data_IF_760546240317
#
_entry.id   IF_760546240317
#
_cell.length_a   1.000
_cell.length_b   1.000
_cell.length_c   1.000
_cell.angle_alpha   90.00
_cell.angle_beta   90.00
_cell.angle_gamma   90.00
#
_symmetry.space_group_name_H-M   'P 1'
#
loop_
_entity.id
_entity.type
_entity.pdbx_description
1 polymer ?
#
# COMPACT_ATOMS: atom_id res chain seq x y z
N UNK A 1 -8.90 -4.49 -18.55
CA UNK A 1 -8.49 -4.95 -17.77
C UNK A 1 -9.12 -4.61 -16.61
N UNK A 2 -9.43 -4.67 -15.22
CA UNK A 2 -9.32 -4.06 -14.22
C UNK A 2 -8.76 -3.20 -13.53
N UNK A 3 -9.48 -2.10 -13.35
CA UNK A 3 -8.84 -0.88 -12.80
C UNK A 3 -8.59 -1.54 -11.27
N UNK A 4 -7.46 -1.32 -10.33
CA UNK A 4 -6.59 -1.24 -9.49
C UNK A 4 -6.33 -0.12 -8.55
N UNK A 5 -6.67 0.20 -7.28
CA UNK A 5 -6.52 1.34 -6.91
C UNK A 5 -5.40 0.94 -5.47
N UNK A 6 -4.29 1.75 -5.35
CA UNK A 6 -3.09 1.58 -4.22
C UNK A 6 -3.44 2.46 -3.33
N UNK A 7 -3.44 2.32 -2.54
CA UNK A 7 -3.76 3.62 -1.46
C UNK A 7 -3.13 3.38 -0.30
N UNK A 8 -2.08 4.36 0.10
CA UNK A 8 -1.08 4.44 1.17
C UNK A 8 -2.24 5.09 2.54
N UNK A 9 -1.84 4.74 3.91
CA UNK A 9 -2.33 4.94 5.02
C UNK A 9 -1.45 5.51 6.15
N UNK A 10 -1.73 6.17 7.03
CA UNK A 10 -0.92 6.65 7.99
C UNK A 10 0.02 7.90 7.82
N UNK A 11 1.41 7.50 7.36
CA UNK A 11 2.85 8.23 8.08
C UNK A 11 2.05 9.25 6.55
N UNK A 12 1.89 9.03 5.36
CA UNK A 12 1.79 9.65 4.15
C UNK A 12 0.84 9.07 3.63
N UNK A 13 -0.79 9.54 4.13
CA UNK A 13 -1.64 9.00 3.32
C UNK A 13 -1.93 9.62 2.00
N UNK A 14 -1.74 9.01 1.08
CA UNK A 14 -2.30 8.89 -0.36
C UNK A 14 -3.37 8.18 -0.59
N UNK A 15 -4.48 8.75 -1.26
CA UNK A 15 -5.90 8.29 -1.80
C UNK A 15 -5.37 8.21 -3.04
N UNK A 16 -5.28 6.78 -3.57
CA UNK A 16 -5.50 6.89 -5.29
C UNK A 16 -6.32 7.24 -6.08
N UNK A 17 -6.69 8.46 -6.99
CA UNK A 17 -7.80 8.86 -7.10
C UNK A 17 -7.61 8.36 -8.61
N UNK A 18 -6.47 7.77 -9.19
CA UNK A 18 -6.81 7.33 -10.80
C UNK A 18 -7.08 6.00 -11.28
N UNK A 19 -6.12 5.28 -9.98
CA UNK A 19 -6.00 3.64 -10.08
C UNK A 19 -5.03 2.91 -11.28
N UNK A 20 -4.75 1.75 -11.60
CA UNK A 20 -3.92 1.58 -12.83
C UNK A 20 -4.61 0.21 -13.25
N UNK A 21 -4.80 -0.02 -14.67
CA UNK A 21 -5.00 -1.10 -14.81
C UNK A 21 -4.17 -2.33 -15.12
N UNK A 22 -4.64 -3.63 -14.68
CA UNK A 22 -4.11 -4.59 -14.68
C UNK A 22 -4.66 -5.83 -15.15
N UNK A 23 -3.79 -6.74 -15.66
CA UNK A 23 -4.25 -8.25 -16.76
C UNK A 23 -5.32 -8.81 -15.09
N UNK A 24 -4.71 -8.93 -14.09
CA UNK A 24 -5.88 -10.04 -13.02
C UNK A 24 -5.56 -9.56 -11.87
N UNK A 25 -5.69 -10.00 -10.88
CA UNK A 25 -5.40 -9.84 -8.80
C UNK A 25 -4.09 -10.00 -9.19
N UNK A 26 -3.01 -10.95 -9.41
CA UNK A 26 -1.78 -11.21 -9.69
C UNK A 26 -1.03 -10.51 -9.53
N UNK A 27 -1.32 -9.99 -11.24
CA UNK A 27 -0.54 -8.64 -11.77
C UNK A 27 -0.54 -7.25 -10.73
N UNK A 28 -1.54 -7.54 -9.98
CA UNK A 28 -2.14 -6.46 -9.21
C UNK A 28 -1.27 -6.23 -8.00
N UNK A 29 -1.21 -7.98 -7.41
CA UNK A 29 -0.52 -8.11 -6.07
C UNK A 29 1.07 -8.06 -6.23
N UNK A 30 1.62 -8.42 -7.28
CA UNK A 30 2.94 -8.38 -8.21
C UNK A 30 3.01 -6.36 -7.64
N UNK A 31 2.58 -5.83 -8.56
CA UNK A 31 2.81 -4.53 -8.14
C UNK A 31 2.48 -4.08 -6.99
N UNK A 32 1.69 -4.29 -5.86
CA UNK A 32 1.64 -3.19 -5.19
C UNK A 32 2.86 -4.02 -3.69
N UNK A 33 3.17 -5.36 -4.38
CA UNK A 33 4.51 -5.58 -3.32
C UNK A 33 5.87 -4.54 -3.49
N UNK A 34 5.74 -4.28 -4.84
CA UNK A 34 7.29 -3.65 -5.53
C UNK A 34 7.18 -2.34 -4.97
N UNK A 35 5.36 -1.72 -5.23
CA UNK A 35 5.39 0.05 -4.50
C UNK A 35 5.76 -0.04 -3.45
N UNK A 36 4.97 -0.95 -2.40
CA UNK A 36 5.55 -1.08 -1.47
C UNK A 36 6.64 -0.47 -1.04
N UNK A 37 7.81 -1.69 -1.24
CA UNK A 37 9.19 -1.08 -0.97
C UNK A 37 9.34 0.23 -1.60
N UNK A 38 8.91 0.94 -2.28
CA UNK A 38 9.50 1.83 -3.03
C UNK A 38 9.02 2.82 -2.21
N UNK A 39 7.82 3.33 -1.70
CA UNK A 39 7.42 4.23 -0.63
C UNK A 39 7.97 3.68 0.53
N UNK A 40 8.23 2.53 1.09
CA UNK A 40 9.16 2.15 2.68
C UNK A 40 10.14 2.62 2.49
N UNK A 41 11.05 2.95 1.13
CA UNK A 41 12.59 3.56 0.89
C UNK A 41 12.31 4.57 1.26
N UNK A 42 11.50 5.85 0.76
CA UNK A 42 11.41 7.04 0.28
C UNK A 42 10.59 7.66 1.94
N UNK A 43 10.22 6.84 2.59
CA UNK A 43 10.03 7.06 4.48
C UNK A 43 11.51 7.23 4.49
N UNK A 44 12.64 6.81 4.32
CA UNK A 44 13.89 7.57 4.63
C UNK A 44 13.94 7.77 6.27
N UNK A 45 13.93 6.33 7.00
CA UNK A 45 14.06 6.78 8.39
C UNK A 45 13.11 7.24 9.15
N UNK A 46 12.17 8.11 8.74
CA UNK A 46 10.90 8.58 9.21
C UNK A 46 9.99 7.94 9.80
N UNK A 47 10.25 6.25 9.45
CA UNK A 47 9.25 5.39 10.29
C UNK A 47 9.98 4.93 11.61
N UNK A 48 9.38 5.66 12.68
CA UNK A 48 9.62 5.58 14.33
C UNK A 48 8.59 4.27 14.99
N UNK A 49 9.69 3.80 16.05
CA UNK A 49 9.09 2.93 16.59
C UNK A 49 7.47 3.65 17.18
N UNK A 50 6.37 2.56 17.19
CA UNK A 50 5.24 2.89 18.11
C UNK A 50 4.06 3.59 16.57
N UNK A 51 4.66 3.35 15.48
CA UNK A 51 4.28 3.99 14.11
C UNK A 51 3.42 2.87 13.54
N UNK A 52 2.61 2.87 12.47
CA UNK A 52 2.09 1.87 11.72
C UNK A 52 1.64 2.12 10.26
N UNK A 53 1.94 1.58 9.68
CA UNK A 53 1.79 2.12 8.15
C UNK A 53 1.19 0.88 7.10
N UNK A 54 0.38 1.29 6.06
CA UNK A 54 -0.22 0.47 4.98
C UNK A 54 -0.22 0.47 3.99
N UNK A 55 -0.46 -0.22 2.75
CA UNK A 55 -1.15 -0.24 1.47
C UNK A 55 -2.09 -1.10 1.40
N UNK A 56 -3.15 -0.46 0.83
CA UNK A 56 -4.47 -1.39 0.56
C UNK A 56 -4.96 -1.29 -0.72
N UNK A 57 -4.71 -2.45 -1.58
CA UNK A 57 -5.42 -2.41 -2.89
C UNK A 57 -6.87 -3.06 -2.63
N UNK A 58 -7.54 -2.04 -3.69
CA UNK A 58 -9.01 -1.84 -3.99
C UNK A 58 -9.47 -1.97 -5.62
N UNK A 59 -10.44 -2.93 -5.63
CA UNK A 59 -11.05 -3.15 -6.99
C UNK A 59 -11.71 -1.80 -7.47
N UNK A 60 -12.42 -1.88 -9.11
CA UNK A 60 -12.57 -0.76 -9.40
C UNK A 60 -14.22 -0.48 -8.32
N UNK A 61 -15.02 -1.51 -7.47
CA UNK A 61 -16.07 -1.12 -6.54
C UNK A 61 -15.52 -0.55 -5.17
N UNK A 62 -14.20 -0.28 -5.17
CA UNK A 62 -13.53 0.05 -4.08
C UNK A 62 -14.08 -0.97 -3.10
N UNK A 63 -13.56 -1.99 -3.31
CA UNK A 63 -13.71 -3.22 -2.46
C UNK A 63 -12.35 -3.66 -2.30
N UNK A 64 -11.97 -3.56 -0.82
CA UNK A 64 -10.52 -4.07 -0.66
C UNK A 64 -10.41 -5.53 -0.95
N UNK A 65 -9.36 -5.34 -1.68
CA UNK A 65 -8.83 -7.36 -1.77
C UNK A 65 -7.67 -7.55 -1.11
N UNK A 66 -6.59 -6.59 -0.64
CA UNK A 66 -5.13 -7.06 -0.45
C UNK A 66 -4.74 -5.99 0.35
N UNK A 67 -4.24 -5.87 1.76
CA UNK A 67 -3.48 -5.41 2.91
C UNK A 67 -2.11 -5.77 2.78
N UNK A 68 -0.79 -4.46 2.76
CA UNK A 68 0.62 -4.91 3.56
C UNK A 68 0.26 -3.78 4.71
N UNK A 69 0.98 -4.60 5.41
CA UNK A 69 0.36 -3.72 6.51
C UNK A 69 2.22 -4.02 7.15
N UNK A 70 2.95 -2.46 7.70
CA UNK A 70 3.98 -2.79 8.98
C UNK A 70 4.15 -2.39 10.12
N UNK A 71 4.19 -2.67 11.15
CA UNK A 71 4.06 -1.55 12.52
C UNK A 71 5.47 -2.20 13.16
N UNK A 72 5.67 -1.27 13.72
CA UNK A 72 7.23 -0.99 14.85
C UNK A 72 6.80 -1.03 16.44
N UNK A 73 7.34 -1.61 16.76
CA UNK A 73 7.33 -1.29 18.29
C UNK A 73 8.62 -1.43 19.40
N UNK A 74 8.42 -0.87 20.04
CA UNK A 74 9.86 -0.73 21.05
C UNK A 74 9.41 -1.75 22.15
N UNK A 75 10.57 -2.48 21.96
CA UNK A 75 10.63 -3.76 22.95
C UNK A 75 11.12 -3.08 24.14
N UNK A 76 10.61 -3.29 25.18
CA UNK A 76 11.21 -3.07 26.71
C UNK A 76 12.19 -3.38 27.44
#
# INVERSE_FOLDING_TARGET
>A
MPLYFFNVRDLEPSTDEYGEEFPDDEAAWKHVTTFAGEVMKDIDGRFRPGQEWSVEVTDEQRRMLYRIEISSRKRK
#
